data_IF_027490462172
#
_entry.id   IF_027490462172
#
_cell.length_a   1.000
_cell.length_b   1.000
_cell.length_c   1.000
_cell.angle_alpha   90.00
_cell.angle_beta   90.00
_cell.angle_gamma   90.00
#
_symmetry.space_group_name_H-M   'P 1'
#
loop_
_entity.id
_entity.type
_entity.pdbx_description
1 polymer ?
2 non-polymer ?
3 water ?
#
# COMPACT_ATOMS: atom_id res chain seq x y z
N UNK A 6 24.67 17.69 6.59
CA UNK A 6 24.07 17.33 5.31
C UNK A 6 22.95 16.30 5.52
N UNK A 7 21.70 16.71 5.40
CA UNK A 7 20.61 15.84 5.81
C UNK A 7 19.85 15.12 4.70
N UNK A 8 19.23 14.02 5.10
CA UNK A 8 18.55 13.12 4.19
C UNK A 8 17.12 13.57 3.94
N UNK A 9 16.44 12.92 3.00
CA UNK A 9 15.04 13.31 2.78
C UNK A 9 14.20 12.83 3.94
N UNK A 10 12.90 13.14 3.91
CA UNK A 10 11.97 12.63 4.89
C UNK A 10 11.84 11.13 4.64
N UNK A 11 11.83 10.77 3.36
CA UNK A 11 11.81 9.36 2.97
C UNK A 11 12.25 9.17 1.51
N UNK A 12 12.78 7.99 1.19
CA UNK A 12 13.05 7.64 -0.21
C UNK A 12 11.89 6.80 -0.71
N UNK A 13 11.64 6.85 -2.01
CA UNK A 13 10.59 6.04 -2.57
C UNK A 13 10.52 6.14 -4.07
N UNK A 14 9.61 5.36 -4.66
CA UNK A 14 9.31 5.47 -6.08
C UNK A 14 8.10 6.39 -6.24
N UNK A 15 8.29 7.50 -6.91
CA UNK A 15 7.23 8.47 -7.12
C UNK A 15 6.62 8.30 -8.52
N UNK A 16 5.35 7.94 -8.55
CA UNK A 16 4.68 7.61 -9.81
C UNK A 16 4.60 8.82 -10.73
N UNK A 17 4.67 8.57 -12.05
CA UNK A 17 4.48 9.66 -12.98
C UNK A 17 3.08 10.23 -12.79
N UNK A 18 2.82 11.39 -13.37
CA UNK A 18 1.49 11.98 -13.28
C UNK A 18 0.48 11.00 -13.85
N UNK A 19 0.77 10.50 -15.05
CA UNK A 19 -0.10 9.57 -15.75
C UNK A 19 -0.37 8.30 -14.96
N UNK A 20 0.67 7.70 -14.38
CA UNK A 20 0.51 6.44 -13.65
C UNK A 20 -0.26 6.66 -12.35
N UNK A 21 -0.07 7.83 -11.74
CA UNK A 21 -0.77 8.19 -10.50
C UNK A 21 -2.26 8.39 -10.75
N UNK A 22 -2.60 9.03 -11.87
CA UNK A 22 -4.00 9.20 -12.24
C UNK A 22 -4.65 7.84 -12.46
N UNK A 23 -3.92 6.96 -13.15
CA UNK A 23 -4.42 5.62 -13.44
C UNK A 23 -4.70 4.79 -12.20
N UNK A 24 -3.72 4.67 -11.31
CA UNK A 24 -3.91 3.92 -10.08
C UNK A 24 -4.93 4.59 -9.16
N UNK A 25 -4.89 5.91 -9.08
CA UNK A 25 -5.87 6.63 -8.28
C UNK A 25 -7.30 6.32 -8.71
N UNK A 26 -7.55 6.34 -10.02
CA UNK A 26 -8.87 6.03 -10.53
C UNK A 26 -9.23 4.58 -10.27
N UNK A 27 -8.26 3.68 -10.44
CA UNK A 27 -8.47 2.27 -10.12
C UNK A 27 -8.92 2.09 -8.67
N UNK A 28 -8.21 2.75 -7.75
CA UNK A 28 -8.55 2.66 -6.34
C UNK A 28 -9.95 3.17 -6.05
N UNK A 29 -10.30 4.31 -6.63
CA UNK A 29 -11.61 4.92 -6.42
C UNK A 29 -12.76 4.06 -6.97
N UNK A 30 -12.58 3.53 -8.17
CA UNK A 30 -13.57 2.62 -8.74
C UNK A 30 -13.73 1.42 -7.80
N UNK A 31 -12.61 0.89 -7.33
CA UNK A 31 -12.64 -0.23 -6.40
C UNK A 31 -13.40 0.09 -5.12
N UNK A 32 -13.23 1.30 -4.58
CA UNK A 32 -13.96 1.72 -3.38
C UNK A 32 -15.46 1.84 -3.64
N UNK A 33 -15.84 2.32 -4.82
CA UNK A 33 -17.25 2.44 -5.18
C UNK A 33 -17.89 1.09 -5.45
N UNK A 34 -17.10 0.17 -5.99
CA UNK A 34 -17.57 -1.18 -6.24
C UNK A 34 -17.65 -2.01 -4.95
N UNK A 35 -16.62 -1.89 -4.11
CA UNK A 35 -16.60 -2.62 -2.84
C UNK A 35 -17.76 -2.20 -1.94
N UNK A 36 -17.98 -0.89 -1.84
CA UNK A 36 -19.03 -0.37 -0.98
C UNK A 36 -20.43 -0.73 -1.43
N UNK A 37 -20.58 -1.02 -2.73
CA UNK A 37 -21.88 -1.41 -3.26
C UNK A 37 -22.08 -2.91 -3.26
N UNK A 38 -21.00 -3.66 -3.11
CA UNK A 38 -21.08 -5.11 -3.16
C UNK A 38 -21.85 -5.62 -1.96
N UNK A 39 -22.75 -6.56 -2.21
CA UNK A 39 -23.63 -7.08 -1.17
C UNK A 39 -22.83 -7.84 -0.11
N UNK A 40 -21.72 -8.44 -0.52
CA UNK A 40 -20.84 -9.14 0.41
C UNK A 40 -20.20 -8.16 1.41
N UNK A 41 -19.93 -6.94 0.96
CA UNK A 41 -19.37 -5.92 1.83
C UNK A 41 -20.46 -5.33 2.72
N UNK A 42 -21.61 -5.04 2.12
CA UNK A 42 -22.72 -4.44 2.84
C UNK A 42 -23.16 -5.27 4.04
N UNK A 43 -23.15 -6.59 3.90
CA UNK A 43 -23.63 -7.48 4.97
C UNK A 43 -22.60 -7.65 6.09
N UNK A 44 -21.43 -7.04 5.93
CA UNK A 44 -20.36 -7.13 6.94
C UNK A 44 -20.04 -5.76 7.55
N UNK A 45 -20.87 -4.77 7.29
CA UNK A 45 -20.58 -3.41 7.75
C UNK A 45 -20.38 -3.33 9.26
N UNK A 46 -20.98 -4.27 9.99
CA UNK A 46 -20.83 -4.30 11.44
C UNK A 46 -19.39 -4.60 11.86
N UNK A 47 -18.72 -5.45 11.06
CA UNK A 47 -17.31 -5.74 11.28
C UNK A 47 -16.44 -4.65 10.68
N UNK A 48 -17.07 -3.56 10.25
CA UNK A 48 -16.34 -2.47 9.62
C UNK A 48 -16.40 -1.19 10.46
N UNK A 49 -17.62 -0.66 10.64
CA UNK A 49 -17.82 0.48 11.53
C UNK A 49 -18.88 0.19 12.58
N UNK A 50 -18.57 0.51 13.83
CA UNK A 50 -19.51 0.30 14.94
C UNK A 50 -20.61 1.35 14.89
N UNK A 51 -20.86 1.90 13.71
CA UNK A 51 -21.88 2.92 13.53
C UNK A 51 -23.09 2.43 12.75
N UNK A 55 -29.82 0.26 7.83
CA UNK A 55 -29.02 1.26 8.52
C UNK A 55 -28.21 2.08 7.51
N UNK A 56 -28.71 2.15 6.28
CA UNK A 56 -28.10 2.95 5.22
C UNK A 56 -26.71 2.45 4.83
N UNK A 57 -26.13 3.03 3.78
CA UNK A 57 -24.87 2.53 3.23
C UNK A 57 -23.67 3.43 3.47
N UNK A 58 -22.51 2.81 3.63
CA UNK A 58 -21.26 3.54 3.79
C UNK A 58 -20.66 3.87 2.42
N UNK A 59 -20.29 5.13 2.22
CA UNK A 59 -19.59 5.54 1.01
C UNK A 59 -18.08 5.61 1.29
N UNK A 60 -17.35 4.62 0.78
CA UNK A 60 -15.95 4.41 1.12
C UNK A 60 -15.02 5.51 0.63
N UNK A 61 -15.33 6.11 -0.52
CA UNK A 61 -14.54 7.26 -0.98
C UNK A 61 -14.55 8.36 0.08
N UNK A 62 -15.71 8.58 0.68
CA UNK A 62 -15.86 9.53 1.76
C UNK A 62 -15.22 9.02 3.06
N UNK A 63 -15.39 7.73 3.34
CA UNK A 63 -14.82 7.11 4.52
C UNK A 63 -13.30 7.30 4.60
N UNK A 64 -12.63 7.05 3.47
CA UNK A 64 -11.18 7.24 3.36
C UNK A 64 -10.86 8.68 2.94
N UNK A 65 -11.22 9.63 3.79
CA UNK A 65 -11.18 11.04 3.45
C UNK A 65 -9.83 11.72 3.39
N UNK A 66 -8.84 11.17 4.09
CA UNK A 66 -7.48 11.68 3.97
C UNK A 66 -6.73 10.92 2.88
N UNK A 67 -6.51 11.56 1.74
CA UNK A 67 -5.92 10.91 0.56
C UNK A 67 -4.70 11.70 0.06
N UNK A 68 -3.79 11.04 -0.67
CA UNK A 68 -2.67 11.80 -1.23
C UNK A 68 -3.24 12.85 -2.20
N UNK A 69 -2.73 14.09 -2.14
CA UNK A 69 -3.24 15.17 -3.01
C UNK A 69 -2.84 15.05 -4.49
N UNK A 70 -1.64 14.56 -4.79
CA UNK A 70 -1.11 14.65 -6.14
C UNK A 70 -0.52 13.36 -6.71
N UNK A 71 0.80 13.27 -6.74
CA UNK A 71 1.41 12.07 -7.26
C UNK A 71 1.44 11.06 -6.13
N UNK A 72 1.29 9.79 -6.50
CA UNK A 72 1.30 8.68 -5.55
C UNK A 72 2.75 8.20 -5.38
N UNK A 73 3.02 7.41 -4.34
CA UNK A 73 4.39 6.92 -4.17
C UNK A 73 4.42 5.58 -3.46
N UNK A 74 5.53 4.88 -3.63
CA UNK A 74 5.83 3.67 -2.89
C UNK A 74 7.11 3.93 -2.11
N UNK A 75 7.00 3.96 -0.79
CA UNK A 75 8.13 4.29 0.09
C UNK A 75 9.07 3.10 0.21
N UNK A 76 10.37 3.37 0.20
CA UNK A 76 11.35 2.34 0.54
C UNK A 76 11.78 2.50 1.99
N UNK A 77 12.41 3.63 2.29
CA UNK A 77 12.97 3.85 3.62
C UNK A 77 12.56 5.22 4.18
N UNK A 78 11.75 5.22 5.24
CA UNK A 78 11.42 6.47 5.94
C UNK A 78 12.69 6.90 6.66
N UNK A 79 13.16 8.13 6.42
CA UNK A 79 14.42 8.57 7.01
C UNK A 79 14.30 9.65 8.08
N UNK A 80 13.23 10.45 8.00
CA UNK A 80 13.07 11.58 8.90
C UNK A 80 14.36 12.38 8.94
N UNK A 81 14.88 12.71 7.75
CA UNK A 81 16.04 13.57 7.60
C UNK A 81 17.32 13.02 8.23
N UNK A 82 17.28 11.74 8.60
CA UNK A 82 18.40 11.14 9.30
C UNK A 82 18.14 10.81 10.78
N UNK A 83 16.95 11.14 11.28
CA UNK A 83 16.59 10.81 12.66
C UNK A 83 16.21 9.34 12.82
N UNK A 84 15.65 8.75 11.77
CA UNK A 84 15.23 7.35 11.86
C UNK A 84 16.42 6.38 11.92
N UNK A 85 16.23 5.26 12.60
CA UNK A 85 17.32 4.31 12.75
C UNK A 85 17.58 3.67 11.38
N UNK A 86 18.85 3.58 11.00
CA UNK A 86 19.22 2.98 9.73
C UNK A 86 19.10 3.89 8.54
N UNK A 87 18.72 5.14 8.78
CA UNK A 87 18.53 6.11 7.70
C UNK A 87 19.83 6.41 6.95
N UNK A 88 20.91 6.65 7.69
CA UNK A 88 22.20 6.97 7.09
C UNK A 88 22.77 5.76 6.36
N UNK A 89 22.80 4.62 7.03
CA UNK A 89 23.25 3.39 6.42
C UNK A 89 22.51 3.13 5.11
N UNK A 90 21.20 3.34 5.13
CA UNK A 90 20.42 3.17 3.93
C UNK A 90 20.82 4.16 2.84
N UNK A 91 20.85 5.44 3.19
CA UNK A 91 21.15 6.48 2.22
C UNK A 91 22.52 6.33 1.59
N UNK A 92 23.43 5.67 2.30
CA UNK A 92 24.81 5.54 1.87
C UNK A 92 25.09 4.39 0.90
N UNK A 93 24.17 3.44 0.79
CA UNK A 93 24.36 2.34 -0.15
C UNK A 93 24.60 2.82 -1.58
N UNK A 94 25.50 2.11 -2.27
CA UNK A 94 25.82 2.44 -3.64
C UNK A 94 24.57 2.32 -4.50
N UNK A 95 23.77 1.31 -4.24
CA UNK A 95 22.61 1.05 -5.11
C UNK A 95 21.60 2.19 -5.01
N UNK A 96 21.39 2.70 -3.80
CA UNK A 96 20.53 3.85 -3.58
C UNK A 96 21.04 5.11 -4.29
N UNK A 97 22.30 5.46 -4.07
CA UNK A 97 22.90 6.61 -4.75
C UNK A 97 22.87 6.44 -6.27
N UNK A 98 23.15 5.21 -6.71
CA UNK A 98 23.20 4.90 -8.13
C UNK A 98 21.81 4.99 -8.74
N UNK A 99 20.80 4.61 -7.97
CA UNK A 99 19.42 4.50 -8.45
C UNK A 99 18.68 5.82 -8.36
N UNK A 100 19.33 6.81 -7.76
CA UNK A 100 18.69 8.09 -7.51
C UNK A 100 18.34 8.79 -8.81
N UNK A 101 17.05 9.00 -9.05
CA UNK A 101 16.60 9.69 -10.25
C UNK A 101 16.28 8.78 -11.42
N UNK A 102 16.39 7.46 -11.22
CA UNK A 102 16.10 6.49 -12.29
C UNK A 102 14.64 6.04 -12.32
N UNK A 103 14.19 5.68 -13.52
CA UNK A 103 12.83 5.21 -13.73
C UNK A 103 12.73 3.73 -13.42
N UNK A 104 11.59 3.33 -12.85
CA UNK A 104 11.33 1.93 -12.57
C UNK A 104 9.89 1.65 -12.96
N UNK A 105 9.59 0.39 -13.24
CA UNK A 105 8.22 -0.04 -13.43
C UNK A 105 7.84 -0.84 -12.20
N UNK A 106 6.72 -0.48 -11.58
CA UNK A 106 6.25 -1.17 -10.41
C UNK A 106 5.01 -1.96 -10.78
N UNK A 107 4.93 -3.18 -10.28
CA UNK A 107 3.80 -4.04 -10.55
C UNK A 107 2.85 -4.04 -9.36
N UNK A 108 1.61 -3.60 -9.55
CA UNK A 108 0.59 -3.66 -8.50
C UNK A 108 -0.27 -4.90 -8.69
N UNK A 109 -0.28 -5.78 -7.70
CA UNK A 109 -0.96 -7.07 -7.84
C UNK A 109 -2.36 -7.10 -7.21
N UNK A 110 -2.61 -6.19 -6.27
CA UNK A 110 -3.88 -6.18 -5.56
C UNK A 110 -4.23 -4.82 -4.97
N UNK A 111 -5.52 -4.58 -4.82
CA UNK A 111 -6.02 -3.42 -4.10
C UNK A 111 -6.64 -3.93 -2.81
N UNK A 112 -6.51 -3.17 -1.74
CA UNK A 112 -7.05 -3.63 -0.46
C UNK A 112 -7.70 -2.53 0.37
N UNK A 113 -8.47 -2.95 1.38
CA UNK A 113 -9.23 -2.04 2.21
C UNK A 113 -9.40 -2.66 3.60
N UNK A 114 -9.22 -1.83 4.63
CA UNK A 114 -9.50 -2.21 6.01
C UNK A 114 -10.25 -1.03 6.61
N UNK A 115 -10.73 -1.18 7.85
CA UNK A 115 -11.34 -0.05 8.56
C UNK A 115 -10.39 1.13 8.72
N UNK A 116 -9.10 0.92 8.45
CA UNK A 116 -8.13 1.99 8.69
C UNK A 116 -7.54 2.58 7.42
N UNK A 117 -7.24 1.75 6.43
CA UNK A 117 -6.62 2.24 5.20
C UNK A 117 -7.13 1.57 3.94
N UNK A 118 -6.85 2.20 2.80
CA UNK A 118 -7.01 1.59 1.49
C UNK A 118 -5.68 1.77 0.77
N UNK A 119 -5.21 0.74 0.11
CA UNK A 119 -3.93 0.83 -0.56
C UNK A 119 -3.83 -0.16 -1.69
N UNK A 120 -2.64 -0.22 -2.30
CA UNK A 120 -2.37 -1.12 -3.39
C UNK A 120 -1.08 -1.86 -3.09
N UNK A 121 -1.09 -3.17 -3.29
CA UNK A 121 0.08 -3.99 -3.07
C UNK A 121 1.07 -3.92 -4.23
N UNK A 122 2.33 -3.65 -3.91
CA UNK A 122 3.39 -3.57 -4.90
C UNK A 122 4.22 -4.85 -4.81
N UNK A 123 4.46 -5.48 -5.94
CA UNK A 123 5.30 -6.66 -5.99
C UNK A 123 6.63 -6.26 -6.62
N UNK A 124 7.66 -6.15 -5.80
CA UNK A 124 8.95 -5.64 -6.24
C UNK A 124 9.74 -6.67 -7.04
N UNK A 125 10.40 -6.22 -8.11
CA UNK A 125 11.36 -7.08 -8.79
C UNK A 125 12.59 -7.20 -7.92
N UNK A 126 13.47 -8.13 -8.23
CA UNK A 126 14.66 -8.33 -7.41
C UNK A 126 15.65 -7.17 -7.49
N UNK A 127 15.61 -6.46 -8.62
CA UNK A 127 16.40 -5.24 -8.78
C UNK A 127 15.90 -4.18 -7.78
N UNK A 128 14.59 -3.98 -7.78
CA UNK A 128 13.95 -3.02 -6.89
C UNK A 128 14.08 -3.44 -5.43
N UNK A 129 14.08 -4.75 -5.20
CA UNK A 129 14.29 -5.30 -3.87
C UNK A 129 15.65 -4.91 -3.29
N UNK A 130 16.61 -4.60 -4.17
CA UNK A 130 17.92 -4.11 -3.73
C UNK A 130 17.83 -2.72 -3.10
N UNK A 131 16.74 -2.02 -3.40
CA UNK A 131 16.51 -0.68 -2.86
C UNK A 131 15.58 -0.77 -1.65
N UNK A 132 15.11 -1.97 -1.35
CA UNK A 132 14.32 -2.19 -0.15
C UNK A 132 15.24 -2.28 1.06
N UNK A 133 14.90 -1.56 2.14
CA UNK A 133 15.80 -1.51 3.30
C UNK A 133 15.94 -2.85 4.02
N UNK A 134 17.13 -3.11 4.54
CA UNK A 134 17.35 -4.25 5.42
C UNK A 134 17.48 -3.72 6.84
N UNK A 135 16.33 -3.53 7.49
CA UNK A 135 16.27 -2.96 8.83
C UNK A 135 16.96 -3.85 9.88
N UNK A 136 17.58 -3.21 10.87
CA UNK A 136 18.41 -3.92 11.83
C UNK A 136 17.64 -4.35 13.08
N UNK A 137 16.42 -3.83 13.22
CA UNK A 137 15.46 -4.36 14.18
C UNK A 137 14.14 -4.51 13.45
N UNK A 138 13.87 -5.75 13.02
CA UNK A 138 12.75 -6.03 12.13
C UNK A 138 11.41 -6.10 12.84
N UNK A 139 10.34 -5.72 12.12
CA UNK A 139 8.96 -5.74 12.63
C UNK A 139 8.45 -7.18 12.72
N UNK A 140 7.84 -7.53 13.85
CA UNK A 140 7.29 -8.87 14.02
C UNK A 140 6.03 -9.04 13.18
N UNK A 141 5.55 -7.94 12.61
CA UNK A 141 4.44 -7.98 11.66
C UNK A 141 4.99 -8.34 10.29
N UNK A 142 6.13 -7.74 9.96
CA UNK A 142 6.80 -8.01 8.69
C UNK A 142 7.36 -9.41 8.68
N UNK A 143 7.99 -9.80 9.79
CA UNK A 143 8.68 -11.08 9.86
C UNK A 143 7.79 -12.26 9.51
N UNK A 144 8.42 -13.32 9.01
CA UNK A 144 7.68 -14.46 8.47
C UNK A 144 7.45 -14.27 6.98
N UNK A 145 7.40 -13.02 6.55
CA UNK A 145 7.10 -12.72 5.16
C UNK A 145 8.35 -12.35 4.34
N UNK A 146 8.37 -12.76 3.06
CA UNK A 146 9.49 -12.36 2.19
C UNK A 146 9.73 -10.86 2.30
N UNK A 147 11.01 -10.45 2.22
CA UNK A 147 11.35 -9.02 2.27
C UNK A 147 10.67 -8.23 1.16
N UNK A 148 10.29 -7.00 1.47
CA UNK A 148 9.61 -6.14 0.51
C UNK A 148 8.11 -6.37 0.43
N UNK A 149 7.61 -7.35 1.16
CA UNK A 149 6.17 -7.63 1.18
C UNK A 149 5.37 -6.42 1.66
N UNK A 150 6.03 -5.54 2.41
CA UNK A 150 5.38 -4.35 2.96
C UNK A 150 5.13 -3.28 1.89
N UNK A 151 5.81 -3.44 0.75
CA UNK A 151 5.76 -2.46 -0.33
C UNK A 151 4.32 -2.23 -0.81
N UNK A 152 3.91 -0.97 -0.80
CA UNK A 152 2.54 -0.61 -1.12
C UNK A 152 2.44 0.83 -1.63
N UNK A 153 1.28 1.17 -2.19
CA UNK A 153 0.96 2.56 -2.45
C UNK A 153 -0.30 2.94 -1.66
N UNK A 154 -0.21 3.96 -0.83
CA UNK A 154 -1.35 4.37 -0.03
C UNK A 154 -2.39 5.09 -0.90
N UNK A 155 -3.64 4.70 -0.76
CA UNK A 155 -4.70 5.31 -1.56
C UNK A 155 -5.58 6.20 -0.68
N UNK A 156 -5.80 5.78 0.56
CA UNK A 156 -6.59 6.57 1.48
C UNK A 156 -6.47 6.07 2.91
N UNK A 157 -6.80 6.96 3.87
CA UNK A 157 -6.81 6.65 5.30
C UNK A 157 -8.06 7.23 5.98
N UNK A 158 -8.63 6.49 6.94
CA UNK A 158 -9.70 7.01 7.77
C UNK A 158 -9.15 8.14 8.61
N UNK A 159 -10.05 8.96 9.14
CA UNK A 159 -9.68 10.20 9.85
C UNK A 159 -8.63 10.09 10.97
N UNK A 160 -8.74 9.06 11.80
CA UNK A 160 -7.88 8.93 12.96
C UNK A 160 -6.59 8.14 12.71
N UNK A 161 -6.24 7.94 11.45
CA UNK A 161 -5.17 6.99 11.10
C UNK A 161 -3.98 7.68 10.45
N UNK A 162 -2.76 7.28 10.78
CA UNK A 162 -1.59 7.76 10.03
C UNK A 162 -1.26 6.81 8.87
N UNK A 163 -0.95 7.36 7.69
CA UNK A 163 -0.78 6.57 6.46
C UNK A 163 0.32 5.49 6.53
N UNK A 164 1.08 5.45 7.61
CA UNK A 164 2.07 4.40 7.82
C UNK A 164 1.38 3.08 8.18
N UNK A 165 0.22 3.20 8.81
CA UNK A 165 -0.70 2.09 8.99
C UNK A 165 -0.93 1.24 7.75
N UNK A 166 -1.01 1.86 6.59
CA UNK A 166 -1.31 1.12 5.38
C UNK A 166 -0.39 -0.10 5.24
N UNK A 167 0.88 0.11 5.54
CA UNK A 167 1.88 -0.93 5.37
C UNK A 167 1.69 -2.06 6.34
N UNK A 168 1.41 -1.71 7.59
CA UNK A 168 1.11 -2.72 8.61
C UNK A 168 -0.16 -3.47 8.22
N UNK A 169 -1.13 -2.73 7.68
CA UNK A 169 -2.40 -3.31 7.25
C UNK A 169 -2.14 -4.34 6.17
N UNK A 170 -1.34 -3.98 5.19
CA UNK A 170 -1.02 -4.92 4.11
C UNK A 170 -0.28 -6.18 4.60
N UNK A 171 0.70 -6.00 5.49
CA UNK A 171 1.42 -7.13 6.07
C UNK A 171 0.44 -8.03 6.81
N UNK A 172 -0.55 -7.43 7.47
CA UNK A 172 -1.57 -8.21 8.16
C UNK A 172 -2.38 -9.03 7.16
N UNK A 173 -2.88 -8.37 6.12
CA UNK A 173 -3.64 -9.07 5.08
C UNK A 173 -2.83 -10.24 4.51
N UNK A 174 -1.52 -10.05 4.37
CA UNK A 174 -0.64 -11.08 3.82
C UNK A 174 -0.28 -12.17 4.84
N UNK A 175 -0.17 -11.80 6.11
CA UNK A 175 0.07 -12.81 7.13
C UNK A 175 -1.01 -13.88 7.06
N UNK A 176 -2.23 -13.47 6.72
CA UNK A 176 -3.35 -14.39 6.63
C UNK A 176 -3.34 -15.24 5.36
N UNK A 177 -3.01 -14.65 4.22
CA UNK A 177 -2.89 -15.43 3.00
C UNK A 177 -1.74 -16.42 3.11
N UNK A 178 -0.79 -16.11 4.00
CA UNK A 178 0.30 -17.04 4.28
C UNK A 178 -0.24 -18.27 4.99
N UNK A 179 -1.20 -18.06 5.88
CA UNK A 179 -1.86 -19.15 6.58
C UNK A 179 -3.03 -19.72 5.79
N UNK A 180 -3.04 -19.44 4.48
CA UNK A 180 -4.07 -19.95 3.59
C UNK A 180 -5.48 -19.62 4.02
N UNK A 181 -5.65 -18.45 4.64
CA UNK A 181 -6.92 -18.08 5.26
C UNK A 181 -7.75 -17.05 4.48
N UNK A 182 -7.21 -16.58 3.36
CA UNK A 182 -7.98 -15.66 2.52
C UNK A 182 -9.34 -16.26 2.22
N UNK A 183 -9.37 -17.58 2.05
CA UNK A 183 -10.60 -18.32 1.81
C UNK A 183 -11.07 -18.24 0.38
N UNK A 184 -12.35 -18.52 0.18
CA UNK A 184 -12.94 -18.53 -1.16
C UNK A 184 -13.41 -17.14 -1.57
N UNK A 185 -13.06 -16.74 -2.79
CA UNK A 185 -13.52 -15.48 -3.34
C UNK A 185 -15.02 -15.32 -3.11
N UNK A 186 -15.43 -14.14 -2.65
CA UNK A 186 -16.84 -13.89 -2.42
C UNK A 186 -17.41 -12.99 -3.52
N UNK A 187 -16.65 -12.79 -4.59
CA UNK A 187 -17.10 -11.92 -5.66
C UNK A 187 -16.18 -11.77 -6.87
N UNK A 188 -16.77 -11.34 -7.98
CA UNK A 188 -16.04 -11.14 -9.22
C UNK A 188 -16.22 -9.70 -9.69
N UNK A 189 -15.22 -8.86 -9.43
CA UNK A 189 -15.22 -7.52 -9.97
C UNK A 189 -14.55 -7.51 -11.35
N UNK A 190 -14.89 -6.53 -12.18
CA UNK A 190 -14.33 -6.42 -13.53
C UNK A 190 -12.82 -6.58 -13.56
N UNK A 191 -12.13 -6.19 -12.49
CA UNK A 191 -10.66 -6.23 -12.48
C UNK A 191 -10.08 -7.47 -11.79
N UNK A 192 -10.89 -8.20 -11.03
CA UNK A 192 -10.40 -9.36 -10.31
C UNK A 192 -11.34 -9.99 -9.31
N UNK A 193 -10.79 -10.87 -8.47
CA UNK A 193 -11.59 -11.63 -7.50
C UNK A 193 -11.56 -10.98 -6.12
N UNK A 194 -12.74 -10.86 -5.51
CA UNK A 194 -12.85 -10.20 -4.22
C UNK A 194 -12.77 -11.21 -3.07
N UNK A 195 -11.88 -10.93 -2.12
CA UNK A 195 -11.69 -11.80 -0.97
C UNK A 195 -12.06 -11.12 0.33
N UNK A 196 -12.73 -11.87 1.21
CA UNK A 196 -13.12 -11.34 2.52
C UNK A 196 -12.27 -12.01 3.59
N UNK A 197 -11.31 -11.28 4.14
CA UNK A 197 -10.42 -11.84 5.13
C UNK A 197 -10.97 -11.68 6.54
N UNK A 198 -12.13 -11.04 6.64
CA UNK A 198 -12.78 -10.83 7.93
C UNK A 198 -12.17 -9.67 8.67
N UNK A 199 -12.79 -9.29 9.78
CA UNK A 199 -12.30 -8.18 10.59
C UNK A 199 -12.26 -6.87 9.78
N UNK A 200 -13.16 -6.77 8.82
CA UNK A 200 -13.29 -5.56 8.03
C UNK A 200 -12.26 -5.47 6.92
N UNK A 201 -11.55 -6.56 6.69
CA UNK A 201 -10.45 -6.58 5.71
C UNK A 201 -10.87 -7.18 4.37
N UNK A 202 -10.50 -6.49 3.29
CA UNK A 202 -10.87 -6.91 1.94
C UNK A 202 -9.69 -6.83 0.99
N UNK A 203 -9.64 -7.75 0.03
CA UNK A 203 -8.58 -7.77 -0.94
C UNK A 203 -9.07 -8.12 -2.34
N UNK A 204 -8.71 -7.29 -3.30
CA UNK A 204 -9.00 -7.55 -4.71
C UNK A 204 -7.72 -8.02 -5.41
N UNK A 205 -7.72 -9.26 -5.87
CA UNK A 205 -6.62 -9.79 -6.69
C UNK A 205 -6.87 -9.43 -8.13
N UNK A 206 -6.03 -8.57 -8.67
CA UNK A 206 -6.17 -8.15 -10.06
C UNK A 206 -5.92 -9.32 -11.02
N UNK A 207 -6.84 -9.53 -11.94
CA UNK A 207 -6.63 -10.51 -13.01
C UNK A 207 -5.35 -10.14 -13.74
N UNK A 208 -5.24 -8.86 -14.08
CA UNK A 208 -4.03 -8.36 -14.71
C UNK A 208 -3.34 -7.33 -13.81
N UNK A 209 -2.10 -7.62 -13.47
CA UNK A 209 -1.27 -6.70 -12.69
C UNK A 209 -1.15 -5.36 -13.39
N UNK A 210 -1.51 -4.29 -12.69
CA UNK A 210 -1.29 -2.96 -13.24
C UNK A 210 0.20 -2.68 -13.22
N UNK A 211 0.71 -2.08 -14.29
CA UNK A 211 2.09 -1.62 -14.28
C UNK A 211 2.14 -0.10 -14.22
N UNK A 212 2.92 0.43 -13.29
CA UNK A 212 3.05 1.88 -13.16
C UNK A 212 4.49 2.30 -13.29
N UNK A 213 4.72 3.48 -13.87
CA UNK A 213 6.05 4.04 -13.96
C UNK A 213 6.27 5.04 -12.82
N UNK A 214 7.50 5.08 -12.33
CA UNK A 214 7.81 5.87 -11.17
C UNK A 214 9.28 6.22 -11.18
N UNK A 215 9.65 7.31 -10.51
CA UNK A 215 11.05 7.70 -10.37
C UNK A 215 11.50 7.44 -8.94
N UNK A 216 12.63 6.78 -8.77
CA UNK A 216 13.20 6.63 -7.45
C UNK A 216 13.91 7.90 -7.03
N UNK A 217 13.46 8.50 -5.94
CA UNK A 217 14.05 9.75 -5.46
C UNK A 217 13.69 9.99 -4.00
N UNK A 218 14.14 11.12 -3.45
CA UNK A 218 13.90 11.45 -2.06
C UNK A 218 12.92 12.59 -1.94
N UNK A 219 11.98 12.48 -0.99
CA UNK A 219 10.99 13.52 -0.68
C UNK A 219 11.37 14.27 0.61
N UNK A 220 11.37 15.60 0.57
CA UNK A 220 11.92 16.37 1.68
C UNK A 220 10.90 17.18 2.47
N UNK A 221 9.63 16.99 2.16
CA UNK A 221 8.58 17.75 2.83
C UNK A 221 8.49 19.15 2.28
X LIG B 1 2.94 12.15 7.73
X LIG B 1 3.05 13.52 7.17
X LIG B 1 1.63 11.96 8.40
X LIG B 1 3.18 11.06 6.57
X LIG B 1 4.22 11.25 5.63
X LIG B 1 4.55 9.98 4.84
X LIG B 1 5.56 9.23 5.48
X LIG B 1 3.38 9.01 4.63
X LIG B 1 2.80 9.22 3.37
X LIG B 1 4.00 7.64 4.69
X LIG B 1 3.97 7.07 3.40
X LIG B 1 5.45 7.88 5.05
X LIG B 1 5.97 6.89 6.03
X LIG B 1 6.50 5.68 5.64
X LIG B 1 6.89 5.01 6.75
X LIG B 1 6.63 5.77 7.84
X LIG B 1 6.85 5.54 9.20
X LIG B 1 7.41 4.40 9.60
X LIG B 1 6.48 6.50 10.11
X LIG B 1 5.91 7.68 9.67
X LIG B 1 5.69 7.90 8.32
X LIG B 1 6.05 6.96 7.40
X LIG B 1 4.16 11.88 8.75
X LIG B 1 3.10 5.75 3.08
X LIG B 1 1.71 6.15 2.66
X LIG B 1 3.06 4.83 4.27
X LIG B 1 3.77 5.03 1.93
#
# INVERSE_FOLDING_TARGET
GGLEKDFLPLYFGWFLTKKSSETLRKAGQVFLEELGNHKAFKKELRHFISGDEPKEKLELVSYFGKRPPGVLHCTTKFCDYGKAAGAEEYAQQEVVKRSYGKAFKLSISALFVTPKTAGAQVVLTDQELQLWPSDLDKPSASEGLPPGSRAHVTLGCAADVQPVQTGLDLLDILQQVKGGSQGEAVGELPRGKLYSLGKGRWMLSLTKKMEVKAIFTGYYG
NAP PA O1A O2A O5B C5B C4B O4B C3B O3B C2B O2B C1B N9A C8A N7A C5A C6A N6A N1A C2A N3A C4A O3 P2B O1X O2X O3X
#
